data_IF_152501251960
#
_entry.id   IF_152501251960
#
_cell.length_a   1.000
_cell.length_b   1.000
_cell.length_c   1.000
_cell.angle_alpha   90.00
_cell.angle_beta   90.00
_cell.angle_gamma   90.00
#
_symmetry.space_group_name_H-M   'P 1'
#
loop_
_entity.id
_entity.type
_entity.pdbx_description
1 polymer ?
#
# COMPACT_ATOMS: atom_id res chain seq x y z
N UNK A 1 -33.40 36.85 -21.05
CA UNK A 1 -32.30 36.41 -22.22
C UNK A 1 -30.91 35.99 -20.82
N UNK A 2 -30.98 35.70 -20.25
CA UNK A 2 -29.77 35.21 -18.71
C UNK A 2 -29.87 33.88 -18.81
N UNK A 3 -30.86 33.66 -19.24
CA UNK A 3 -30.94 31.75 -18.72
C UNK A 3 -30.79 31.09 -20.40
N UNK A 4 -30.74 31.64 -21.55
CA UNK A 4 -30.20 31.18 -22.56
C UNK A 4 -28.43 31.15 -22.24
N UNK A 5 -27.50 32.15 -22.15
CA UNK A 5 -26.25 31.82 -22.09
C UNK A 5 -25.45 30.90 -20.84
N UNK A 6 -26.49 30.92 -20.00
CA UNK A 6 -25.89 29.53 -18.96
C UNK A 6 -25.99 28.06 -19.37
N UNK A 7 -27.40 27.75 -20.22
CA UNK A 7 -27.41 26.40 -21.27
C UNK A 7 -26.70 26.18 -21.76
N UNK A 8 -26.22 27.16 -22.74
CA UNK A 8 -25.42 27.16 -23.90
C UNK A 8 -23.79 26.91 -23.18
N UNK A 9 -23.70 27.17 -22.26
CA UNK A 9 -22.15 27.02 -21.73
C UNK A 9 -21.77 25.45 -21.46
N UNK A 10 -22.94 25.09 -20.66
CA UNK A 10 -23.45 23.80 -19.93
C UNK A 10 -23.13 22.88 -21.12
N UNK A 11 -24.22 22.86 -21.91
CA UNK A 11 -23.71 21.94 -23.44
C UNK A 11 -22.22 22.02 -24.22
N UNK A 12 -21.55 22.92 -23.58
CA UNK A 12 -20.09 22.75 -24.32
C UNK A 12 -19.25 22.11 -23.82
N UNK A 13 -19.90 21.61 -21.91
CA UNK A 13 -18.39 20.90 -21.32
C UNK A 13 -18.50 19.33 -21.71
N UNK A 14 -19.29 19.24 -22.05
CA UNK A 14 -19.33 17.21 -22.83
C UNK A 14 -18.76 16.76 -24.09
N UNK A 15 -19.07 18.25 -25.04
CA UNK A 15 -18.16 18.21 -26.21
C UNK A 15 -16.94 18.41 -26.22
N UNK A 16 -16.20 19.76 -25.57
CA UNK A 16 -14.92 19.95 -24.87
C UNK A 16 -14.34 18.71 -24.50
N UNK A 17 -14.66 17.71 -23.83
CA UNK A 17 -14.46 16.39 -22.99
C UNK A 17 -14.22 15.53 -24.19
N UNK A 18 -14.67 15.30 -25.17
CA UNK A 18 -14.86 14.22 -26.51
C UNK A 18 -13.30 14.80 -27.32
N UNK A 19 -13.37 16.20 -27.61
CA UNK A 19 -12.36 16.87 -28.05
C UNK A 19 -10.91 16.55 -27.59
N UNK A 20 -10.59 17.04 -26.45
CA UNK A 20 -9.62 17.02 -25.65
C UNK A 20 -9.78 15.61 -24.37
N UNK A 21 -9.44 14.48 -25.14
CA UNK A 21 -8.84 13.40 -23.99
C UNK A 21 -7.81 13.43 -23.42
N UNK A 22 -6.70 14.66 -23.76
CA UNK A 22 -5.52 14.80 -23.02
C UNK A 22 -6.02 15.37 -21.80
N UNK A 23 -6.84 16.14 -21.21
CA UNK A 23 -7.52 16.74 -20.06
C UNK A 23 -7.92 15.21 -18.77
N UNK A 24 -8.51 14.08 -19.65
CA UNK A 24 -8.72 13.02 -18.60
C UNK A 24 -7.39 12.40 -18.68
N UNK A 25 -6.44 11.92 -18.89
CA UNK A 25 -5.58 11.05 -18.82
C UNK A 25 -4.71 11.41 -18.27
N UNK A 26 -4.13 12.66 -18.72
CA UNK A 26 -2.89 13.32 -18.02
C UNK A 26 -1.84 12.96 -18.79
N UNK A 27 -1.58 11.79 -20.06
CA UNK A 27 -0.86 11.68 -21.02
C UNK A 27 -0.38 12.30 -22.52
N UNK A 28 0.48 13.14 -22.71
CA UNK A 28 0.81 14.06 -23.77
C UNK A 28 1.22 13.12 -24.82
N UNK A 29 -0.09 13.38 -26.17
CA UNK A 29 0.33 12.52 -27.10
C UNK A 29 1.48 13.23 -27.95
N UNK A 30 2.13 14.04 -27.97
CA UNK A 30 2.56 15.06 -28.68
C UNK A 30 4.02 14.27 -28.55
N UNK A 31 4.35 13.44 -27.46
CA UNK A 31 5.75 12.70 -27.67
C UNK A 31 6.12 11.52 -28.56
N UNK A 32 5.00 10.77 -28.93
CA UNK A 32 4.87 10.06 -29.61
C UNK A 32 4.65 10.15 -31.25
N UNK A 33 4.54 10.92 -32.15
CA UNK A 33 4.44 11.49 -32.91
C UNK A 33 5.51 12.09 -33.38
N UNK A 34 6.96 12.97 -32.77
CA UNK A 34 7.96 13.48 -33.26
C UNK A 34 8.96 12.34 -33.45
N UNK A 35 8.37 10.82 -33.46
CA UNK A 35 9.54 9.62 -33.25
C UNK A 35 9.58 9.00 -34.64
N UNK A 36 7.79 9.61 -35.46
CA UNK A 36 7.33 8.90 -36.28
C UNK A 36 7.96 9.43 -37.75
N UNK A 37 8.02 11.06 -37.73
CA UNK A 37 8.22 11.89 -38.77
C UNK A 37 9.86 11.89 -39.47
N UNK A 38 10.92 11.83 -38.27
CA UNK A 38 12.40 11.87 -38.45
C UNK A 38 13.27 10.70 -39.25
N UNK A 39 12.89 9.84 -40.23
CA UNK A 39 13.60 8.92 -40.59
C UNK A 39 13.77 9.63 -42.15
N UNK A 40 14.89 10.51 -42.29
CA UNK A 40 15.74 10.68 -43.33
C UNK A 40 17.08 9.55 -42.99
N UNK A 41 17.40 8.30 -43.49
CA UNK A 41 18.57 8.38 -43.28
C UNK A 41 19.46 9.05 -43.32
N UNK A 42 20.30 7.91 -41.58
CA UNK A 42 21.43 8.00 -41.57
C UNK A 42 21.42 6.73 -40.62
N UNK A 43 22.42 6.04 -41.13
CA UNK A 43 22.95 4.40 -40.79
C UNK A 43 23.48 4.81 -39.48
N UNK A 44 22.85 4.54 -38.39
CA UNK A 44 23.34 4.81 -36.93
C UNK A 44 22.91 3.42 -36.45
N UNK A 45 23.83 2.46 -36.67
CA UNK A 45 23.61 1.13 -35.95
C UNK A 45 23.19 1.10 -34.34
N UNK A 46 21.99 1.42 -34.23
CA UNK A 46 21.66 1.13 -32.89
C UNK A 46 22.46 -0.48 -32.18
N UNK A 47 23.17 -1.02 -31.57
CA UNK A 47 23.73 -2.01 -31.04
C UNK A 47 22.42 -2.42 -29.89
N UNK A 48 21.59 -3.00 -30.53
CA UNK A 48 21.10 -3.93 -29.70
C UNK A 48 21.23 -4.60 -28.48
N UNK A 49 21.45 -3.82 -27.21
CA UNK A 49 21.80 -4.02 -26.00
C UNK A 49 21.23 -5.37 -25.99
N UNK A 50 21.77 -6.67 -25.68
CA UNK A 50 21.21 -7.74 -25.51
C UNK A 50 20.50 -8.07 -24.44
N UNK A 51 19.09 -8.37 -24.64
CA UNK A 51 17.95 -9.27 -24.00
C UNK A 51 18.39 -9.32 -22.79
N UNK A 52 19.46 -10.21 -22.29
CA UNK A 52 20.46 -10.52 -20.92
C UNK A 52 20.36 -9.26 -19.85
N UNK A 53 21.01 -8.37 -20.17
CA UNK A 53 21.56 -7.05 -19.89
C UNK A 53 19.87 -6.68 -19.04
N UNK A 54 18.90 -5.89 -19.78
CA UNK A 54 17.75 -5.91 -19.32
C UNK A 54 17.18 -6.61 -18.28
N UNK A 55 16.91 -8.22 -18.60
CA UNK A 55 16.78 -9.32 -17.28
C UNK A 55 17.45 -9.31 -16.25
N UNK A 56 18.77 -8.70 -16.37
CA UNK A 56 19.50 -9.13 -15.25
C UNK A 56 19.25 -7.81 -14.20
N UNK A 57 18.88 -6.40 -14.70
CA UNK A 57 18.67 -5.56 -14.23
C UNK A 57 17.38 -5.63 -13.62
N UNK A 58 16.56 -6.07 -14.03
CA UNK A 58 15.23 -6.46 -13.32
C UNK A 58 15.15 -7.69 -12.27
N UNK A 59 15.98 -8.27 -12.09
CA UNK A 59 15.97 -9.21 -11.32
C UNK A 59 17.07 -8.08 -10.01
N UNK A 60 17.97 -7.65 -10.36
CA UNK A 60 18.81 -6.68 -9.28
C UNK A 60 17.62 -5.46 -8.38
N UNK A 61 17.06 -5.03 -9.10
CA UNK A 61 15.80 -4.25 -8.86
C UNK A 61 14.80 -4.88 -7.93
N UNK A 62 14.14 -6.20 -8.02
CA UNK A 62 13.50 -7.03 -7.39
C UNK A 62 14.45 -7.73 -6.05
N UNK A 63 15.39 -7.86 -6.52
CA UNK A 63 16.56 -8.04 -4.78
C UNK A 63 16.57 -7.00 -4.27
N UNK A 64 16.21 -6.17 -4.75
CA UNK A 64 16.53 -4.98 -4.05
C UNK A 64 15.44 -4.35 -2.66
N UNK A 65 14.47 -4.58 -3.48
CA UNK A 65 13.26 -4.46 -2.94
C UNK A 65 12.88 -5.64 -2.16
N UNK A 66 12.96 -6.71 -2.33
CA UNK A 66 12.94 -7.77 -1.39
C UNK A 66 13.64 -7.74 0.04
N UNK A 67 14.96 -6.78 0.04
CA UNK A 67 15.70 -6.24 0.79
C UNK A 67 14.92 -5.38 1.87
N UNK A 68 14.56 -4.14 1.12
CA UNK A 68 13.95 -3.41 1.39
C UNK A 68 12.63 -3.47 2.34
N UNK A 69 11.56 -4.46 1.65
CA UNK A 69 10.28 -5.35 2.24
C UNK A 69 10.80 -5.89 3.45
N UNK A 70 12.07 -6.71 3.50
CA UNK A 70 11.97 -7.76 4.60
C UNK A 70 12.85 -6.52 6.03
N UNK A 71 13.57 -5.29 5.57
CA UNK A 71 13.92 -4.38 6.83
C UNK A 71 12.59 -3.95 6.86
N UNK A 72 11.49 -3.36 5.83
CA UNK A 72 10.38 -2.47 6.67
C UNK A 72 9.96 -3.31 7.88
N UNK A 73 9.26 -5.16 7.42
CA UNK A 73 8.46 -5.77 8.23
C UNK A 73 9.22 -6.18 9.72
N UNK A 74 10.86 -6.13 9.82
CA UNK A 74 11.92 -6.07 10.91
C UNK A 74 11.53 -4.97 11.76
N UNK A 75 11.96 -3.71 10.80
CA UNK A 75 11.29 -2.93 11.98
C UNK A 75 9.92 -2.64 12.38
N UNK A 76 8.62 -2.79 11.73
CA UNK A 76 7.49 -3.15 11.96
C UNK A 76 7.14 -4.09 13.44
N UNK A 77 8.25 -5.04 13.62
CA UNK A 77 8.20 -6.31 14.24
C UNK A 77 8.82 -5.69 15.75
N UNK A 78 10.25 -5.29 15.71
CA UNK A 78 10.74 -4.39 16.35
C UNK A 78 10.14 -3.21 17.15
N UNK A 79 10.03 -2.47 16.23
CA UNK A 79 9.74 -1.27 17.14
C UNK A 79 8.23 -1.01 17.54
N UNK A 80 7.14 -2.12 16.92
CA UNK A 80 5.83 -2.22 17.18
C UNK A 80 5.13 -1.11 17.24
N UNK A 81 5.43 -0.03 15.92
CA UNK A 81 4.84 1.16 15.54
C UNK A 81 3.24 1.18 15.26
N UNK A 82 2.60 0.09 15.05
CA UNK A 82 1.42 -0.18 14.84
C UNK A 82 0.61 -0.23 16.02
N UNK A 83 1.08 -0.25 17.25
CA UNK A 83 0.62 -0.12 18.35
C UNK A 83 -0.24 1.33 18.56
N UNK A 84 0.19 2.23 18.01
CA UNK A 84 -0.94 3.31 17.96
C UNK A 84 -2.01 3.29 16.75
N UNK A 85 -2.76 3.53 17.50
CA UNK A 85 -3.80 3.04 16.49
C UNK A 85 -3.85 4.60 15.47
N UNK A 86 -3.41 5.42 14.91
CA UNK A 86 -3.46 6.23 14.01
C UNK A 86 -2.18 5.82 13.13
N UNK A 87 -1.32 5.13 13.54
CA UNK A 87 -0.18 4.64 12.53
C UNK A 87 -0.24 4.12 10.76
N UNK A 88 -0.02 5.23 10.27
CA UNK A 88 0.06 5.27 8.95
C UNK A 88 0.74 5.12 8.14
N UNK A 89 1.00 4.72 6.41
CA UNK A 89 2.05 4.68 5.42
C UNK A 89 3.05 5.66 5.73
N UNK A 90 2.11 6.79 5.65
CA UNK A 90 2.95 8.45 6.20
C UNK A 90 4.14 8.20 7.27
N UNK A 91 3.90 7.85 8.52
CA UNK A 91 4.35 8.16 9.28
C UNK A 91 5.20 6.46 9.50
N UNK A 92 5.18 5.54 8.65
CA UNK A 92 6.13 4.23 8.20
C UNK A 92 7.37 5.36 7.20
N UNK A 93 7.00 5.82 6.67
CA UNK A 93 7.62 6.65 5.35
C UNK A 93 8.90 7.26 6.01
N UNK A 94 8.10 8.67 6.81
CA UNK A 94 8.82 9.15 7.41
C UNK A 94 9.88 8.52 8.39
N UNK A 95 9.30 7.78 8.90
CA UNK A 95 10.63 6.98 10.41
C UNK A 95 11.69 6.32 9.54
N UNK A 96 11.15 5.91 8.27
CA UNK A 96 12.44 4.76 7.29
C UNK A 96 13.13 5.77 6.43
N UNK A 97 12.65 7.19 6.14
CA UNK A 97 12.84 7.94 5.39
C UNK A 97 13.03 7.27 3.92
N UNK A 98 11.79 6.45 3.82
CA UNK A 98 11.54 5.65 2.59
C UNK A 98 10.30 6.67 2.01
N UNK A 99 10.75 6.89 0.73
CA UNK A 99 9.56 6.88 -0.58
C UNK A 99 8.13 6.42 -0.30
N UNK A 100 7.15 7.17 -0.06
CA UNK A 100 5.69 6.14 0.16
C UNK A 100 5.74 5.31 -1.65
N UNK A 101 6.24 5.31 -2.18
CA UNK A 101 5.64 4.23 -3.67
C UNK A 101 6.92 3.16 -3.57
N UNK A 102 8.16 3.86 -2.86
CA UNK A 102 8.86 2.73 -2.54
C UNK A 102 8.12 1.60 -1.66
N UNK A 103 7.21 1.96 -0.65
CA UNK A 103 6.44 1.39 0.60
C UNK A 103 5.39 0.31 -0.14
N UNK A 104 4.48 1.56 -0.91
CA UNK A 104 3.58 0.51 -2.03
C UNK A 104 3.78 -0.39 -2.65
N UNK A 105 5.08 -0.06 -3.35
CA UNK A 105 5.42 -1.26 -3.92
C UNK A 105 6.18 -2.42 -3.23
N UNK A 106 6.63 -2.32 -2.11
CA UNK A 106 6.87 -3.26 -1.20
C UNK A 106 5.33 -4.36 -0.61
N UNK A 107 4.85 -3.74 -0.08
CA UNK A 107 3.80 -4.15 0.24
C UNK A 107 2.49 -4.84 -1.12
N UNK A 108 2.36 -3.90 -1.99
CA UNK A 108 1.58 -4.34 -3.29
C UNK A 108 2.10 -5.60 -4.04
N UNK A 109 3.37 -5.48 -4.31
CA UNK A 109 4.00 -6.03 -5.79
C UNK A 109 4.96 -7.49 -4.58
N UNK A 110 5.66 -7.01 -2.97
CA UNK A 110 6.50 -8.02 -3.07
C UNK A 110 6.02 -8.76 -1.75
N UNK A 111 5.55 -8.56 -1.21
CA UNK A 111 4.45 -9.20 0.17
C UNK A 111 3.45 -9.04 -0.58
N UNK A 112 2.57 -9.10 -1.57
CA UNK A 112 1.42 -9.37 -2.32
C UNK A 112 0.18 -8.80 -1.17
N UNK A 113 0.50 -7.89 -0.25
CA UNK A 113 -0.54 -7.32 0.50
C UNK A 113 -0.74 -6.18 0.49
N UNK A 114 -1.49 -5.29 1.15
CA UNK A 114 -1.60 -3.81 1.71
C UNK A 114 -1.53 -3.83 3.00
N UNK A 115 -0.49 -2.66 3.23
CA UNK A 115 0.20 -1.94 4.42
C UNK A 115 -0.77 -2.13 5.55
N UNK A 116 -2.39 -1.74 5.43
CA UNK A 116 -3.50 -1.84 6.28
C UNK A 116 -3.19 -3.55 6.75
N UNK A 117 -3.82 -4.13 6.02
CA UNK A 117 -3.86 -5.67 6.23
C UNK A 117 -2.52 -6.27 6.87
N UNK A 118 -1.31 -5.82 6.78
CA UNK A 118 -0.15 -6.36 7.45
C UNK A 118 -0.38 -6.02 8.79
N UNK A 119 -0.69 -4.48 8.79
CA UNK A 119 -0.57 -3.54 10.25
C UNK A 119 -1.62 -4.66 11.36
N UNK A 120 -3.05 -4.44 10.39
CA UNK A 120 -4.07 -5.38 11.33
C UNK A 120 -3.34 -6.65 11.68
N UNK A 121 -3.07 -7.27 10.36
CA UNK A 121 -1.86 -8.80 11.34
C UNK A 121 -0.89 -9.03 12.45
N UNK A 122 -0.61 -7.78 12.20
CA UNK A 122 0.70 -7.45 13.34
C UNK A 122 0.15 -7.28 14.80
N UNK A 123 -1.20 -6.76 14.71
CA UNK A 123 -1.91 -6.16 16.18
C UNK A 123 -2.84 -7.46 16.48
N UNK A 124 -3.34 -8.31 15.64
CA UNK A 124 -3.69 -9.80 16.25
C UNK A 124 -3.16 -10.36 17.14
N UNK A 125 -1.49 -10.58 15.78
CA UNK A 125 -0.45 -11.21 16.84
C UNK A 125 0.03 -10.87 18.05
N UNK A 126 0.08 -9.67 18.06
CA UNK A 126 0.41 -8.92 19.34
C UNK A 126 -0.60 -9.03 20.06
N UNK A 127 -1.78 -9.29 20.08
CA UNK A 127 -2.86 -9.50 21.13
C UNK A 127 -3.06 -11.15 21.79
N UNK A 128 -2.77 -11.59 20.61
CA UNK A 128 -2.22 -13.10 20.57
C UNK A 128 -1.06 -13.65 21.77
N UNK A 129 -0.18 -12.86 21.97
CA UNK A 129 0.88 -12.89 22.78
C UNK A 129 0.20 -12.17 24.12
N UNK A 130 -0.22 -10.93 24.00
CA UNK A 130 -1.02 -10.73 25.21
C UNK A 130 -2.00 -11.23 25.95
N UNK A 131 -2.63 -12.11 25.39
CA UNK A 131 -3.70 -13.59 25.80
C UNK A 131 -3.11 -14.19 26.42
N UNK A 132 -1.94 -14.68 25.61
CA UNK A 132 -1.36 -15.89 26.11
C UNK A 132 -0.46 -16.01 27.18
N UNK A 133 0.63 -14.93 27.36
CA UNK A 133 1.03 -14.23 28.46
C UNK A 133 0.41 -14.00 29.83
N UNK A 134 -1.55 -13.86 29.86
CA UNK A 134 -1.71 -13.35 30.78
C UNK A 134 -2.00 -12.23 31.31
N UNK A 135 -1.62 -11.34 30.73
CA UNK A 135 -2.31 -10.44 30.76
C UNK A 135 -3.61 -9.49 31.22
N UNK A 136 -4.72 -10.71 30.45
CA UNK A 136 -5.85 -10.44 31.36
C UNK A 136 -5.94 -10.84 32.96
N UNK A 137 -4.71 -10.76 33.56
CA UNK A 137 -5.20 -10.72 35.04
C UNK A 137 -4.49 -9.73 35.35
N UNK A 138 -3.84 -8.72 34.59
CA UNK A 138 -3.66 -7.31 35.05
C UNK A 138 -4.39 -6.07 34.05
N UNK A 139 -5.12 -6.91 32.87
CA UNK A 139 -5.50 -6.03 32.25
C UNK A 139 -6.88 -6.26 31.96
N UNK A 140 -8.00 -5.25 31.50
CA UNK A 140 -9.46 -5.83 30.80
C UNK A 140 -9.38 -6.25 29.42
N UNK A 141 -9.45 -6.48 28.93
CA UNK A 141 -10.29 -7.20 26.96
C UNK A 141 -10.26 -5.84 26.32
N UNK A 142 -10.59 -4.68 27.58
CA UNK A 142 -10.29 -2.95 26.58
C UNK A 142 -9.19 -2.80 26.81
N UNK A 143 -8.44 -3.35 27.65
CA UNK A 143 -6.54 -3.29 28.18
C UNK A 143 -5.89 -3.40 27.03
N UNK A 144 -6.31 -4.91 26.51
CA UNK A 144 -5.72 -5.93 25.44
C UNK A 144 -6.03 -5.05 24.15
N UNK A 145 -7.13 -4.46 23.66
CA UNK A 145 -7.23 -4.23 22.45
C UNK A 145 -6.39 -2.70 22.32
N UNK A 146 -6.77 -2.00 23.25
CA UNK A 146 -6.13 -0.71 23.36
C UNK A 146 -4.85 -0.28 23.39
N UNK A 147 -3.90 -1.53 23.61
CA UNK A 147 -2.31 -1.70 24.16
C UNK A 147 -1.71 -2.13 22.55
N UNK A 148 -3.33 -3.13 21.94
CA UNK A 148 -2.30 -3.47 20.64
C UNK A 148 -2.50 -2.73 19.28
N UNK A 149 -3.19 -1.45 19.65
CA UNK A 149 -3.37 -0.51 18.80
C UNK A 149 -4.94 -0.76 18.13
N UNK A 150 -5.83 -1.04 18.57
CA UNK A 150 -6.94 -0.98 17.90
C UNK A 150 -8.27 -0.24 19.05
N UNK A 151 -8.35 0.97 17.52
CA UNK A 151 -9.22 2.36 18.26
C UNK A 151 -10.78 1.68 19.03
N UNK A 152 -11.22 1.05 18.88
CA UNK A 152 -12.56 0.18 19.23
C UNK A 152 -12.80 -1.68 18.85
N UNK A 153 -13.50 -1.69 20.02
CA UNK A 153 -13.91 -3.17 20.58
C UNK A 153 -13.87 -4.07 19.28
N UNK A 154 -15.15 -3.07 18.79
CA UNK A 154 -15.71 -3.98 17.19
C UNK A 154 -14.59 -4.41 16.90
N UNK A 155 -13.74 -3.41 15.64
CA UNK A 155 -12.58 -3.55 14.89
C UNK A 155 -11.76 -4.54 15.32
N UNK A 156 -11.22 -4.85 16.60
CA UNK A 156 -10.47 -5.92 17.43
C UNK A 156 -11.26 -7.14 17.65
N UNK A 157 -12.24 -7.33 17.75
CA UNK A 157 -13.10 -8.49 17.65
C UNK A 157 -13.43 -9.43 16.19
N UNK A 158 -13.77 -8.38 15.14
CA UNK A 158 -13.77 -8.60 13.67
C UNK A 158 -12.31 -9.08 13.26
N UNK A 159 -11.22 -7.73 13.03
CA UNK A 159 -10.01 -8.61 12.94
C UNK A 159 -9.47 -9.97 13.76
N UNK A 160 -9.68 -9.73 14.89
CA UNK A 160 -9.13 -11.60 15.58
C UNK A 160 -9.82 -12.37 15.10
N UNK A 161 -11.00 -12.42 15.17
CA UNK A 161 -11.86 -13.54 14.35
C UNK A 161 -11.72 -13.50 12.79
N UNK A 162 -11.66 -13.12 11.97
CA UNK A 162 -10.89 -12.91 11.01
C UNK A 162 -9.63 -13.38 10.73
N UNK A 163 -8.48 -13.10 11.35
CA UNK A 163 -7.17 -13.73 11.07
C UNK A 163 -6.84 -15.08 11.79
N UNK A 164 -7.74 -15.26 13.16
CA UNK A 164 -7.65 -16.37 13.39
C UNK A 164 -8.46 -17.71 13.37
N UNK A 165 -9.39 -17.04 12.93
CA UNK A 165 -10.98 -17.75 13.03
C UNK A 165 -11.62 -17.88 14.23
N UNK A 166 -11.15 -17.74 15.27
CA UNK A 166 -12.27 -17.36 16.57
C UNK A 166 -12.33 -16.37 16.71
N UNK A 167 -12.86 -16.25 18.32
CA UNK A 167 -13.18 -15.25 19.14
C UNK A 167 -12.17 -14.81 19.92
N UNK A 168 -11.72 -13.52 20.42
CA UNK A 168 -10.70 -13.84 21.52
C UNK A 168 -10.89 -14.45 22.77
N UNK A 169 -12.14 -14.74 23.09
CA UNK A 169 -12.43 -15.36 24.57
C UNK A 169 -12.29 -17.12 23.85
N UNK A 170 -12.43 -17.61 22.95
CA UNK A 170 -12.51 -18.78 22.39
C UNK A 170 -11.36 -18.95 22.11
N UNK A 171 -10.39 -18.60 21.50
CA UNK A 171 -8.94 -18.22 21.68
C UNK A 171 -8.15 -18.50 22.61
N UNK A 172 -8.57 -18.05 23.77
CA UNK A 172 -7.94 -18.12 24.92
C UNK A 172 -8.76 -19.82 25.93
N UNK A 173 -9.56 -19.88 25.66
CA UNK A 173 -10.35 -21.28 26.11
C UNK A 173 -9.73 -22.32 25.11
N UNK A 174 -9.47 -22.32 23.87
CA UNK A 174 -8.83 -23.45 23.49
C UNK A 174 -6.98 -23.59 23.41
N UNK A 175 -6.74 -22.29 23.89
CA UNK A 175 -5.32 -22.32 24.12
C UNK A 175 -4.63 -22.43 26.23
N UNK A 176 -5.84 -22.34 27.00
CA UNK A 176 -5.53 -22.69 28.52
C UNK A 176 -5.93 -24.57 28.56
N UNK A 177 -4.72 -24.73 28.51
CA UNK A 177 -4.69 -26.69 29.23
C UNK A 177 -4.66 -26.32 30.61
#
# INVERSE_FOLDING_TARGET
>A
SLNYVTGFFFSLIPLMMIFFPQVLYGIPIARLKEKANSSSEENVKIKLTPKKSVKKIEEEEKQTFQKLAKMVIEYMKTERPYTDPNYSLEDLSSALKIQKHHLYYCFNTILNSRFTTIRTQMRVEYAKECLLNGDLNSLSMEGIWSKTGFSSRTNFFVSFKEVTGLTPLEFIKNNKL
#
